data_IF_324672226149
#
_entry.id   IF_324672226149
#
_cell.length_a   1.000
_cell.length_b   1.000
_cell.length_c   1.000
_cell.angle_alpha   90.00
_cell.angle_beta   90.00
_cell.angle_gamma   90.00
#
_symmetry.space_group_name_H-M   'P 1'
#
loop_
_entity.id
_entity.type
_entity.pdbx_description
1 polymer ?
#
# COMPACT_ATOMS: atom_id res chain seq x y z
N UNK A 1 -14.98 -18.92 -4.90
CA UNK A 1 -14.98 -17.49 -4.61
C UNK A 1 -13.86 -16.86 -5.84
N UNK A 2 -13.60 -15.73 -7.05
CA UNK A 2 -12.76 -15.54 -7.88
C UNK A 2 -11.27 -15.08 -6.87
N UNK A 3 -10.19 -15.22 -7.53
CA UNK A 3 -9.06 -14.48 -7.15
C UNK A 3 -8.82 -13.26 -7.35
N UNK A 4 -8.88 -12.40 -6.40
CA UNK A 4 -8.89 -11.15 -5.97
C UNK A 4 -7.61 -10.51 -6.03
N UNK A 5 -7.42 -8.88 -6.25
CA UNK A 5 -6.25 -8.40 -6.16
C UNK A 5 -6.42 -6.92 -5.29
N UNK A 6 -5.44 -6.75 -4.83
CA UNK A 6 -5.89 -5.14 -3.56
C UNK A 6 -4.59 -5.11 -3.57
N UNK A 7 -4.73 -3.15 -3.65
CA UNK A 7 -3.54 -2.82 -3.25
C UNK A 7 -3.56 -2.44 -1.87
N UNK A 8 -2.03 -2.47 -1.73
CA UNK A 8 -1.65 -2.09 -0.37
C UNK A 8 -0.47 -1.04 -0.35
N UNK A 9 -0.67 0.01 0.67
CA UNK A 9 -0.20 1.29 0.47
C UNK A 9 1.05 1.51 1.41
N UNK A 10 2.06 1.02 1.89
CA UNK A 10 3.02 1.58 2.61
C UNK A 10 3.01 2.97 2.86
N UNK A 11 2.88 3.50 3.73
CA UNK A 11 2.79 5.08 4.43
C UNK A 11 4.51 5.62 4.10
N UNK A 12 5.05 6.94 4.42
CA UNK A 12 5.99 7.49 4.39
C UNK A 12 6.75 7.20 5.62
N UNK A 13 5.63 7.20 6.79
CA UNK A 13 6.17 6.77 7.97
C UNK A 13 6.58 5.11 8.32
N UNK A 14 5.78 4.55 7.91
CA UNK A 14 6.70 2.97 7.71
C UNK A 14 7.35 2.49 7.37
N UNK A 15 8.23 3.77 5.70
CA UNK A 15 9.16 3.14 5.58
C UNK A 15 10.22 3.81 6.14
N UNK A 16 9.84 5.32 6.78
CA UNK A 16 11.08 5.70 7.11
C UNK A 16 11.52 4.61 8.63
N UNK A 17 10.55 4.14 9.10
CA UNK A 17 10.37 3.00 10.33
C UNK A 17 11.30 1.72 10.02
N UNK A 18 11.12 1.56 8.41
CA UNK A 18 12.41 0.27 8.40
C UNK A 18 10.85 -1.06 7.69
N UNK A 19 9.41 -0.88 8.02
CA UNK A 19 8.75 -1.53 8.09
C UNK A 19 8.13 -2.24 6.93
N UNK A 20 8.77 -2.10 5.86
CA UNK A 20 8.77 -2.48 4.59
C UNK A 20 8.98 -3.88 4.65
N UNK A 21 9.57 -4.45 4.94
CA UNK A 21 10.18 -6.52 4.79
C UNK A 21 8.93 -6.66 5.61
N UNK A 22 8.75 -6.41 7.04
CA UNK A 22 7.85 -6.73 8.05
C UNK A 22 6.35 -6.98 7.59
N UNK A 23 6.19 -6.00 7.04
CA UNK A 23 4.50 -6.00 6.16
C UNK A 23 4.62 -6.62 4.99
N UNK A 24 5.48 -6.82 4.24
CA UNK A 24 6.32 -8.00 3.24
C UNK A 24 5.94 -9.43 3.65
N UNK A 25 6.40 -9.47 4.68
CA UNK A 25 6.58 -11.44 5.14
C UNK A 25 5.42 -11.36 5.93
N UNK A 26 4.32 -10.32 6.38
CA UNK A 26 3.20 -10.80 6.63
C UNK A 26 1.74 -11.11 6.02
N UNK A 27 2.51 -10.53 4.50
CA UNK A 27 1.41 -10.65 3.68
C UNK A 27 1.57 -12.25 3.19
N UNK A 28 2.39 -12.54 3.26
CA UNK A 28 3.38 -13.90 2.77
C UNK A 28 3.06 -15.16 3.39
N UNK A 29 3.53 -14.69 4.61
CA UNK A 29 2.66 -15.64 5.93
C UNK A 29 1.43 -15.87 5.97
N UNK A 30 0.32 -15.12 5.56
CA UNK A 30 -0.92 -14.98 5.32
C UNK A 30 -1.51 -15.92 4.23
N UNK A 31 -0.63 -16.02 3.09
CA UNK A 31 -0.60 -16.75 2.14
C UNK A 31 -1.28 -16.08 0.93
N UNK A 32 -0.87 -14.83 0.95
CA UNK A 32 -1.02 -13.67 -0.30
C UNK A 32 -0.15 -13.79 -0.83
N UNK A 33 -0.49 -13.89 -2.26
CA UNK A 33 0.66 -13.17 -3.38
C UNK A 33 0.79 -11.82 -3.72
N UNK A 34 2.18 -11.17 -3.19
CA UNK A 34 2.55 -10.46 -3.89
C UNK A 34 2.57 -9.93 -5.49
N UNK A 35 2.21 -9.62 -6.18
CA UNK A 35 1.82 -9.79 -8.04
C UNK A 35 2.96 -8.36 -8.21
N UNK A 36 3.18 -7.28 -7.92
CA UNK A 36 3.43 -6.23 -7.85
C UNK A 36 4.43 -5.58 -7.02
N UNK A 37 5.50 -4.65 -6.92
CA UNK A 37 6.01 -4.06 -6.16
C UNK A 37 6.58 -2.21 -6.55
N UNK A 38 5.97 -1.00 -6.40
CA UNK A 38 6.89 0.05 -6.49
C UNK A 38 7.03 0.95 -5.16
N UNK A 39 8.57 1.29 -5.23
CA UNK A 39 8.43 2.51 -4.78
C UNK A 39 8.39 4.22 -5.19
N UNK A 40 7.86 4.51 -4.96
CA UNK A 40 7.36 5.80 -5.22
C UNK A 40 7.12 7.29 -4.06
N UNK A 41 7.59 8.24 -4.62
CA UNK A 41 7.38 9.36 -3.73
C UNK A 41 6.20 10.00 -4.38
N UNK A 42 5.32 9.90 -3.48
CA UNK A 42 4.06 10.43 -3.86
C UNK A 42 4.25 12.18 -3.93
N UNK A 43 3.84 12.50 -5.48
CA UNK A 43 3.73 14.16 -5.27
C UNK A 43 2.72 14.55 -5.10
N UNK A 44 1.88 15.65 -4.39
CA UNK A 44 0.78 16.31 -4.18
C UNK A 44 -0.36 15.88 -5.19
N UNK A 45 0.17 16.12 -6.35
CA UNK A 45 -1.13 16.17 -7.79
C UNK A 45 -1.54 14.40 -7.51
N UNK A 46 -0.52 13.15 -7.79
CA UNK A 46 -0.89 11.91 -7.14
C UNK A 46 -1.79 11.76 -5.86
N UNK A 47 -1.30 12.08 -4.79
CA UNK A 47 -1.73 12.14 -3.45
C UNK A 47 -3.12 13.03 -3.74
N UNK A 48 -3.48 13.48 -4.10
CA UNK A 48 -4.51 14.35 -4.23
C UNK A 48 -5.51 13.30 -5.08
N UNK A 49 -4.97 13.09 -6.41
CA UNK A 49 -5.90 11.63 -7.17
C UNK A 49 -6.09 10.28 -6.11
N UNK A 50 -5.12 10.27 -5.64
CA UNK A 50 -5.29 8.83 -4.53
C UNK A 50 -6.39 9.07 -3.52
N UNK A 51 -6.18 10.57 -2.74
CA UNK A 51 -7.27 10.67 -2.06
C UNK A 51 -8.29 11.73 -2.22
N UNK A 52 -9.43 10.94 -3.11
CA UNK A 52 -10.79 11.71 -3.24
C UNK A 52 -11.56 12.63 -1.70
N UNK A 53 -12.30 13.06 -1.92
CA UNK A 53 -12.88 13.84 -0.98
C UNK A 53 -13.59 12.47 0.12
N UNK A 54 -14.15 11.59 -0.98
CA UNK A 54 -15.35 10.48 -0.56
C UNK A 54 -13.95 9.93 0.65
N UNK A 55 -12.91 9.85 0.33
CA UNK A 55 -12.40 8.46 1.01
C UNK A 55 -11.67 9.72 2.20
N UNK A 56 -11.57 10.91 2.40
CA UNK A 56 -10.92 11.30 3.34
C UNK A 56 -11.95 11.90 4.46
N UNK A 57 -13.45 11.44 4.29
CA UNK A 57 -14.91 11.81 4.96
C UNK A 57 -14.80 11.10 6.07
N UNK A 58 -13.86 9.77 6.45
CA UNK A 58 -14.49 8.42 6.98
C UNK A 58 -13.68 9.29 8.59
#
# INVERSE_FOLDING_TARGET
>A
MAIEQTLVLIKPDGVQRGLVGEIIKRFEQCGLKIVGLKLTRADNDLAQKHYTEDISKK
#
